data_IF_085666864018
#
_entry.id   IF_085666864018
#
_cell.length_a   1.000
_cell.length_b   1.000
_cell.length_c   1.000
_cell.angle_alpha   90.00
_cell.angle_beta   90.00
_cell.angle_gamma   90.00
#
_symmetry.space_group_name_H-M   'P 1'
#
loop_
_entity.id
_entity.type
_entity.pdbx_description
1 polymer ?
#
# COMPACT_ATOMS: atom_id res chain seq x y z
N UNK A 1 -6.06 7.45 18.62
CA UNK A 1 -6.16 5.69 18.00
C UNK A 1 -5.22 5.32 18.84
N UNK A 2 -5.09 3.53 19.23
CA UNK A 2 -3.57 3.35 19.81
C UNK A 2 -3.42 2.46 18.55
N UNK A 3 -2.14 2.61 18.72
CA UNK A 3 -1.28 1.37 17.51
C UNK A 3 -0.70 0.10 18.63
N UNK A 4 -0.52 -0.57 17.84
CA UNK A 4 -0.37 -2.10 18.73
C UNK A 4 0.71 -3.25 17.45
N UNK A 5 1.89 -3.22 18.58
CA UNK A 5 3.14 -3.36 17.98
C UNK A 5 3.38 -3.32 16.41
N UNK A 6 4.06 -1.76 15.90
CA UNK A 6 3.41 -1.25 14.77
C UNK A 6 4.83 -1.48 13.69
N UNK A 7 5.99 -1.97 14.44
CA UNK A 7 7.12 -2.04 14.11
C UNK A 7 7.46 -2.81 12.44
N UNK A 8 6.54 -4.19 12.77
CA UNK A 8 6.36 -4.59 11.15
C UNK A 8 5.90 -3.92 10.05
N UNK A 9 4.55 -3.29 10.24
CA UNK A 9 4.05 -2.42 9.04
C UNK A 9 5.15 -1.17 8.87
N UNK A 10 5.53 -0.63 9.93
CA UNK A 10 6.66 0.38 9.89
C UNK A 10 7.55 -0.16 8.69
N UNK A 11 8.02 -1.11 9.12
CA UNK A 11 9.22 -1.53 8.32
C UNK A 11 8.82 -1.97 6.51
N UNK A 12 7.77 -2.82 6.83
CA UNK A 12 7.06 -3.06 5.34
C UNK A 12 6.81 -1.54 4.52
N UNK A 13 6.35 -0.70 5.19
CA UNK A 13 6.21 0.52 4.74
C UNK A 13 7.53 1.41 3.99
N UNK A 14 8.88 0.87 5.10
CA UNK A 14 10.00 2.10 4.58
C UNK A 14 10.31 0.94 3.23
N UNK A 15 10.34 -0.22 3.32
CA UNK A 15 11.10 -1.14 2.13
C UNK A 15 10.27 -0.70 0.78
N UNK A 16 8.70 -0.56 1.33
CA UNK A 16 7.92 -0.10 -0.46
C UNK A 16 7.90 0.87 -0.49
N UNK A 17 8.64 1.94 0.28
CA UNK A 17 9.02 2.96 0.02
C UNK A 17 10.39 3.40 -0.88
N UNK A 18 11.34 2.58 -0.59
CA UNK A 18 12.83 2.47 -0.93
C UNK A 18 12.46 2.02 -2.52
N UNK A 19 11.83 0.81 -2.42
CA UNK A 19 11.35 0.52 -3.93
C UNK A 19 10.69 0.96 -4.96
N UNK A 20 9.67 1.95 -4.44
CA UNK A 20 9.02 3.32 -5.26
C UNK A 20 10.05 4.26 -5.54
N UNK A 21 10.79 4.46 -4.72
CA UNK A 21 11.79 6.02 -4.94
C UNK A 21 13.19 5.02 -6.07
N UNK A 22 13.35 3.85 -5.69
CA UNK A 22 14.52 2.98 -6.93
C UNK A 22 13.42 2.91 -8.18
N UNK A 23 12.69 2.61 -8.44
CA UNK A 23 11.80 2.23 -9.50
C UNK A 23 11.56 3.59 -10.07
N UNK A 24 11.61 4.69 -9.41
CA UNK A 24 10.91 6.16 -10.13
C UNK A 24 12.22 6.66 -10.66
N UNK A 25 13.56 6.27 -9.64
CA UNK A 25 14.85 6.63 -10.76
C UNK A 25 15.24 5.87 -11.46
N UNK A 26 15.02 4.69 -11.83
CA UNK A 26 14.88 3.95 -13.26
C UNK A 26 14.24 4.76 -14.09
N UNK A 27 12.90 4.56 -13.65
CA UNK A 27 11.73 4.92 -14.97
C UNK A 27 12.74 6.86 -15.47
N UNK A 28 12.93 7.59 -14.09
CA UNK A 28 13.38 8.55 -14.63
C UNK A 28 14.98 7.94 -15.74
N UNK A 29 15.85 7.67 -16.05
CA UNK A 29 16.77 7.41 -16.17
C UNK A 29 16.54 6.96 -17.74
N UNK A 30 15.59 5.84 -17.61
CA UNK A 30 14.96 5.71 -19.21
C UNK A 30 13.86 6.65 -19.84
N UNK A 31 13.41 7.54 -19.15
CA UNK A 31 12.78 8.67 -19.86
C UNK A 31 13.53 9.50 -20.09
N UNK A 32 14.81 9.69 -19.72
CA UNK A 32 15.76 10.71 -20.82
C UNK A 32 16.70 10.31 -21.41
N UNK A 33 17.08 8.53 -21.83
CA UNK A 33 17.08 7.83 -22.73
C UNK A 33 16.64 7.77 -23.55
N UNK A 34 15.56 7.41 -23.70
CA UNK A 34 14.06 7.77 -25.07
C UNK A 34 14.58 9.34 -25.49
N UNK A 35 14.21 10.31 -24.17
CA UNK A 35 14.26 11.64 -24.81
C UNK A 35 15.25 12.11 -25.94
N UNK A 36 16.68 11.41 -25.67
CA UNK A 36 17.38 11.78 -26.50
C UNK A 36 17.72 10.47 -27.91
N UNK A 37 16.92 9.40 -28.09
CA UNK A 37 17.07 8.50 -28.43
C UNK A 37 15.92 8.74 -29.64
N UNK A 38 14.65 8.73 -29.21
CA UNK A 38 13.79 8.82 -30.01
C UNK A 38 12.91 10.59 -29.71
N UNK A 39 13.06 11.55 -30.16
CA UNK A 39 12.33 12.80 -29.19
C UNK A 39 10.95 12.97 -29.74
N UNK A 40 10.61 12.42 -31.06
CA UNK A 40 9.31 12.10 -31.63
C UNK A 40 8.20 11.13 -31.20
N UNK A 41 8.91 10.16 -31.16
CA UNK A 41 8.07 9.16 -30.40
C UNK A 41 7.66 9.44 -28.86
N UNK A 42 8.91 9.95 -28.32
CA UNK A 42 8.64 10.36 -26.59
C UNK A 42 7.44 11.49 -26.71
N UNK A 43 7.50 12.71 -27.39
CA UNK A 43 6.01 13.09 -27.59
C UNK A 43 4.89 12.75 -27.77
N UNK A 44 4.79 11.26 -27.79
CA UNK A 44 3.38 10.48 -28.60
C UNK A 44 2.73 9.86 -27.50
N UNK A 45 3.80 9.22 -26.50
CA UNK A 45 3.62 8.68 -25.19
C UNK A 45 2.86 9.12 -23.90
N UNK A 46 1.70 9.19 -23.73
CA UNK A 46 1.02 9.30 -22.61
C UNK A 46 1.16 8.16 -21.72
N UNK A 47 2.53 8.55 -21.02
CA UNK A 47 2.41 7.40 -20.07
C UNK A 47 2.30 6.89 -18.65
N UNK A 48 0.89 6.55 -17.96
CA UNK A 48 0.53 6.18 -16.46
C UNK A 48 1.71 5.38 -15.81
N UNK A 49 1.81 6.23 -14.65
CA UNK A 49 3.47 5.97 -13.80
C UNK A 49 2.12 5.06 -12.82
N UNK A 50 2.47 3.99 -12.88
CA UNK A 50 1.45 2.80 -12.05
C UNK A 50 2.42 2.09 -10.63
N UNK A 51 3.65 2.38 -10.71
CA UNK A 51 4.57 2.09 -9.66
C UNK A 51 4.39 2.38 -8.06
N UNK A 52 4.36 4.03 -8.30
CA UNK A 52 4.41 4.72 -6.99
C UNK A 52 2.64 4.82 -6.30
N UNK A 53 1.61 3.90 -7.16
CA UNK A 53 0.15 3.52 -6.44
C UNK A 53 0.32 2.23 -5.42
N UNK A 54 1.37 1.56 -5.76
CA UNK A 54 1.23 0.04 -4.79
C UNK A 54 2.39 0.75 -4.02
N UNK A 55 3.07 1.65 -3.46
CA UNK A 55 3.36 2.29 -2.05
C UNK A 55 2.14 2.40 -1.17
N UNK A 56 1.69 3.76 -2.19
CA UNK A 56 0.19 3.74 -1.31
C UNK A 56 -0.54 2.61 -0.99
N UNK A 57 -1.12 1.67 -1.45
CA UNK A 57 -1.68 0.56 -1.21
C UNK A 57 -1.13 -0.31 0.02
N UNK A 58 0.47 -0.20 0.10
CA UNK A 58 0.98 -1.02 1.07
C UNK A 58 0.83 -0.36 2.60
N UNK A 59 0.79 1.14 2.07
CA UNK A 59 0.77 2.10 3.39
C UNK A 59 -0.58 2.14 4.11
N UNK A 60 -1.94 2.01 2.91
CA UNK A 60 -2.88 1.92 3.88
C UNK A 60 -3.34 0.47 4.34
N UNK A 61 -3.03 -0.56 4.14
CA UNK A 61 -2.77 -1.75 4.76
C UNK A 61 -2.25 -1.75 6.26
N UNK A 62 -0.50 -1.09 5.65
CA UNK A 62 0.27 -0.98 6.82
C UNK A 62 -0.09 -0.16 8.10
N UNK A 63 -1.16 0.61 7.83
CA UNK A 63 -1.59 1.31 8.68
C UNK A 63 -2.22 1.00 9.09
N UNK A 64 -3.95 0.24 8.40
CA UNK A 64 -4.75 -0.91 9.20
C UNK A 64 -4.64 -1.90 10.16
N UNK A 65 -3.21 -2.61 9.87
CA UNK A 65 -2.74 -2.99 10.47
C UNK A 65 -2.51 -2.59 12.15
N UNK A 66 -1.47 -1.66 11.88
CA UNK A 66 -1.05 -0.84 13.26
C UNK A 66 -2.16 -0.19 14.07
N UNK A 67 -3.33 -0.24 13.51
CA UNK A 67 -4.54 0.17 14.39
C UNK A 67 -5.44 -1.08 15.03
N UNK A 68 -5.13 -2.53 14.32
CA UNK A 68 -5.50 -3.64 14.63
C UNK A 68 -4.96 -4.19 15.54
N UNK A 69 -5.51 -4.83 16.87
CA UNK A 69 -5.45 -5.25 17.99
C UNK A 69 -4.45 -6.79 17.80
N UNK A 70 -3.75 -7.49 18.95
CA UNK A 70 -3.09 -8.64 18.26
C UNK A 70 -4.08 -9.89 18.15
N UNK A 71 -4.12 -10.27 17.46
CA UNK A 71 -4.92 -11.62 16.81
C UNK A 71 -4.05 -12.53 15.81
N UNK A 72 -4.81 -13.44 15.71
CA UNK A 72 -4.70 -14.32 14.36
C UNK A 72 -4.97 -13.21 13.27
N UNK A 73 -6.16 -12.79 13.02
CA UNK A 73 -6.43 -11.86 11.53
C UNK A 73 -5.16 -10.55 11.94
N UNK A 74 -4.40 -10.13 11.97
CA UNK A 74 -3.52 -9.50 12.95
C UNK A 74 -2.20 -9.99 11.65
N UNK A 75 -1.80 -11.36 11.96
CA UNK A 75 -1.07 -11.84 11.60
C UNK A 75 -0.94 -12.18 9.84
N UNK A 76 -2.52 -12.48 9.75
CA UNK A 76 -2.99 -12.61 8.33
C UNK A 76 -2.48 -11.50 8.08
N UNK A 77 -2.58 -10.44 7.98
CA UNK A 77 -2.28 -8.97 7.28
C UNK A 77 -0.76 -8.68 7.18
N UNK A 78 0.20 -9.05 7.66
CA UNK A 78 1.17 -9.35 8.05
C UNK A 78 1.96 -10.54 7.24
N UNK A 79 1.82 -11.51 7.01
CA UNK A 79 1.86 -12.57 5.83
C UNK A 79 1.44 -11.63 4.52
N UNK A 80 0.42 -11.68 4.30
CA UNK A 80 -0.13 -10.82 3.46
C UNK A 80 0.83 -9.50 2.47
N UNK A 81 0.89 -8.48 3.66
CA UNK A 81 1.91 -7.19 3.41
C UNK A 81 3.23 -8.30 2.82
N UNK A 82 3.91 -9.37 3.32
CA UNK A 82 4.99 -9.62 2.87
C UNK A 82 5.18 -9.99 1.53
N UNK A 83 3.75 -10.69 1.06
CA UNK A 83 3.17 -11.81 0.00
C UNK A 83 3.38 -10.35 -1.11
N UNK A 84 2.85 -8.84 -0.68
CA UNK A 84 2.85 -8.05 -1.94
C UNK A 84 4.55 -7.61 -2.25
N UNK A 85 5.15 -7.27 -1.24
CA UNK A 85 6.02 -7.21 -1.39
C UNK A 85 6.96 -7.70 -2.27
N UNK A 86 7.44 -9.69 -1.82
CA UNK A 86 8.05 -9.75 -2.47
C UNK A 86 7.67 -10.20 -3.51
N UNK A 87 6.13 -10.52 -4.18
CA UNK A 87 5.27 -10.52 -5.12
C UNK A 87 5.56 -9.79 -6.51
N UNK A 88 5.54 -8.64 -5.93
CA UNK A 88 6.03 -6.87 -6.80
C UNK A 88 7.41 -6.67 -7.36
N UNK A 89 8.38 -7.39 -6.08
CA UNK A 89 10.02 -7.55 -6.38
C UNK A 89 10.57 -8.38 -7.20
N UNK A 90 10.03 -9.83 -6.84
CA UNK A 90 9.95 -10.83 -7.94
C UNK A 90 9.39 -11.09 -8.60
N UNK A 91 8.55 -10.22 -9.03
CA UNK A 91 7.40 -10.28 -10.10
C UNK A 91 7.96 -11.12 -11.54
N UNK A 92 8.93 -10.40 -12.06
CA UNK A 92 10.20 -11.04 -13.38
C UNK A 92 10.42 -12.14 -12.97
N UNK A 93 11.16 -12.85 -11.96
CA UNK A 93 11.25 -14.81 -11.88
C UNK A 93 10.18 -15.22 -12.32
N UNK A 94 8.79 -14.57 -11.67
CA UNK A 94 7.82 -15.84 -12.33
C UNK A 94 7.46 -15.43 -13.74
N UNK A 95 7.10 -17.23 -13.99
CA UNK A 95 6.91 -17.25 -15.94
C UNK A 95 4.94 -17.46 -15.72
N UNK A 96 4.39 -16.15 -15.50
CA UNK A 96 3.35 -16.33 -15.46
C UNK A 96 3.09 -14.80 -16.26
N UNK A 97 2.26 -14.56 -16.62
CA UNK A 97 2.09 -13.34 -17.73
C UNK A 97 0.94 -12.43 -16.73
N UNK A 98 1.85 -11.18 -16.61
CA UNK A 98 0.54 -10.60 -16.13
C UNK A 98 0.63 -10.47 -14.40
N UNK A 99 1.62 -11.39 -13.62
CA UNK A 99 1.55 -11.40 -12.82
C UNK A 99 1.29 -10.60 -11.77
N UNK A 100 2.15 -9.91 -12.15
CA UNK A 100 2.62 -7.88 -11.16
C UNK A 100 1.34 -7.42 -11.26
N UNK A 101 0.67 -7.43 -11.83
CA UNK A 101 -0.46 -6.76 -12.23
C UNK A 101 -1.86 -7.94 -11.11
N UNK A 102 -1.60 -8.72 -11.47
CA UNK A 102 -2.33 -9.85 -10.30
C UNK A 102 -2.11 -9.43 -8.54
N UNK A 103 -1.08 -9.34 -8.50
CA UNK A 103 -0.22 -8.91 -7.35
C UNK A 103 -0.46 -7.32 -7.11
N UNK A 104 -0.77 -6.21 -7.83
CA UNK A 104 -1.07 -4.91 -7.67
C UNK A 104 -2.33 -4.84 -7.60
N UNK A 105 -3.34 -5.51 -8.40
CA UNK A 105 -4.87 -5.46 -8.00
C UNK A 105 -5.32 -6.02 -6.77
N UNK A 106 -4.25 -7.19 -6.76
CA UNK A 106 -5.03 -7.68 -4.89
C UNK A 106 -4.34 -6.70 -3.93
N UNK A 107 -3.37 -5.72 -3.98
CA UNK A 107 -2.79 -4.56 -2.90
C UNK A 107 -3.88 -3.57 -3.09
N UNK A 108 -4.24 -3.56 -4.31
CA UNK A 108 -5.30 -2.14 -4.45
C UNK A 108 -6.92 -2.55 -3.54
N UNK A 109 -7.38 -3.80 -3.59
CA UNK A 109 -8.71 -4.15 -3.40
C UNK A 109 -8.55 -4.04 -1.76
N UNK A 110 -7.38 -4.83 -1.52
CA UNK A 110 -6.98 -4.85 -0.14
C UNK A 110 -6.98 -3.91 0.40
N UNK A 111 -6.33 -2.58 0.28
CA UNK A 111 -5.82 -1.19 0.70
C UNK A 111 -7.26 -0.46 0.83
N UNK A 112 -8.40 -0.91 -0.95
CA UNK A 112 -9.94 -0.24 -0.19
C UNK A 112 -10.65 -0.90 1.01
N UNK A 113 -10.21 -1.92 1.18
CA UNK A 113 -11.49 -2.85 2.35
C UNK A 113 -10.96 -2.91 3.77
N UNK A 114 -9.10 -2.03 3.88
CA UNK A 114 -8.10 -1.67 4.85
C UNK A 114 -8.81 -0.29 5.09
N UNK A 115 -9.45 0.58 4.39
CA UNK A 115 -9.84 2.04 4.63
C UNK A 115 -10.98 1.68 4.71
N UNK A 116 -11.90 1.23 4.34
CA UNK A 116 -13.50 1.00 4.78
C UNK A 116 -13.49 0.55 6.18
N UNK A 117 -12.68 -0.30 6.35
CA UNK A 117 -12.63 -0.58 7.92
C UNK A 117 -12.08 -0.22 8.97
N UNK A 118 -10.88 0.48 8.54
CA UNK A 118 -10.38 2.13 9.32
C UNK A 118 -11.16 3.12 9.62
N UNK A 119 -12.23 3.32 8.60
CA UNK A 119 -13.00 4.67 9.11
C UNK A 119 -14.05 3.91 9.80
N UNK A 120 -15.05 2.76 9.58
CA UNK A 120 -15.72 2.10 10.07
C UNK A 120 -15.49 2.58 11.58
N UNK A 121 -13.98 1.84 11.88
CA UNK A 121 -13.62 1.96 13.25
C UNK A 121 -13.43 3.54 13.85
N UNK A 122 -13.07 4.22 13.18
CA UNK A 122 -12.81 5.37 13.53
C UNK A 122 -14.89 5.96 13.53
N UNK A 123 -15.20 5.80 13.12
CA UNK A 123 -16.65 6.03 13.26
C UNK A 123 -17.43 5.43 14.73
N UNK A 124 -17.05 4.47 14.56
CA UNK A 124 -18.03 3.73 15.77
C UNK A 124 -17.01 3.93 17.17
N UNK A 125 -15.86 4.44 17.35
CA UNK A 125 -15.17 5.03 18.48
C UNK A 125 -15.73 6.43 18.90
N UNK A 126 -16.27 7.13 17.66
CA UNK A 126 -16.50 8.16 17.83
C UNK A 126 -18.13 8.54 18.71
N UNK A 127 -19.07 7.59 18.16
CA UNK A 127 -20.23 6.88 18.65
C UNK A 127 -20.44 6.76 20.06
N UNK A 128 -19.41 5.95 20.37
CA UNK A 128 -19.32 5.47 21.67
C UNK A 128 -18.77 6.31 22.67
N UNK A 129 -17.94 7.63 22.29
CA UNK A 129 -17.45 8.54 22.89
C UNK A 129 -18.99 9.34 23.41
N UNK A 130 -19.34 9.69 22.69
CA UNK A 130 -20.23 10.80 22.32
C UNK A 130 -21.42 10.57 23.09
N UNK A 131 -21.33 8.55 23.17
CA UNK A 131 -23.00 8.13 23.67
C UNK A 131 -22.83 8.11 25.69
N UNK A 132 -21.02 8.12 25.95
CA UNK A 132 -20.57 8.08 27.35
C UNK A 132 -20.84 9.68 27.92
N UNK A 133 -20.46 10.34 26.85
CA UNK A 133 -20.65 11.79 27.32
C UNK A 133 -21.92 12.40 27.73
N UNK A 134 -22.93 11.77 26.48
CA UNK A 134 -24.40 11.78 27.12
C UNK A 134 -24.90 11.45 28.72
N UNK A 135 -23.94 10.23 29.01
CA UNK A 135 -24.46 9.20 30.27
C UNK A 135 -24.50 10.13 31.38
N UNK A 136 -22.67 10.52 31.00
CA UNK A 136 -22.09 11.68 32.26
C UNK A 136 -23.01 12.56 32.97
N UNK A 137 -23.62 13.69 31.90
CA UNK A 137 -23.88 14.67 32.05
C UNK A 137 -25.65 14.58 32.87
N UNK A 138 -25.82 13.07 33.07
CA UNK A 138 -27.26 13.00 33.10
C UNK A 138 -26.77 12.48 35.40
#
# INVERSE_FOLDING_TARGET
MKFYKPLFSIIAIIIQLILSLKHHSEHIEWVKEMEKTDPDFFGLICYNITYDSLFLFVFIIGFYEMLTKPSWFKNLIRIFLVCIILGAEFSGFIPIDQFYFGVYNTAWFSAVVAFILALWKILRNADEKWARKKKASR
#
